data_IF_767218288026
#
_entry.id   IF_767218288026
#
_cell.length_a   1.000
_cell.length_b   1.000
_cell.length_c   1.000
_cell.angle_alpha   90.00
_cell.angle_beta   90.00
_cell.angle_gamma   90.00
#
_symmetry.space_group_name_H-M   'P 1'
#
loop_
_entity.id
_entity.type
_entity.pdbx_description
1 polymer ?
#
# COMPACT_ATOMS: atom_id res chain seq x y z
N UNK A 1 12.25 22.05 7.16
CA UNK A 1 11.88 21.00 6.94
C UNK A 1 13.39 20.11 6.81
N UNK A 2 13.23 18.68 7.55
CA UNK A 2 14.62 18.43 7.25
C UNK A 2 15.03 16.90 6.32
N UNK A 3 15.76 17.28 5.29
CA UNK A 3 15.52 15.86 4.34
C UNK A 3 15.61 14.33 5.09
N UNK A 4 14.99 13.59 4.45
CA UNK A 4 15.16 11.86 5.08
C UNK A 4 16.58 11.72 5.20
N UNK A 5 17.16 11.39 6.67
CA UNK A 5 18.62 11.30 6.98
C UNK A 5 18.02 9.65 6.65
N UNK A 6 19.22 9.46 6.22
CA UNK A 6 20.03 7.80 5.95
C UNK A 6 19.78 7.78 7.21
N UNK A 7 19.62 6.34 8.25
CA UNK A 7 20.19 5.78 8.95
C UNK A 7 21.64 6.51 9.31
N UNK A 8 21.33 7.18 10.20
CA UNK A 8 22.31 8.49 10.67
C UNK A 8 23.66 7.53 11.15
N UNK A 9 24.52 7.19 10.62
CA UNK A 9 25.64 6.70 10.74
C UNK A 9 26.20 7.13 12.08
N UNK A 10 26.19 8.57 12.69
CA UNK A 10 26.67 9.15 13.78
C UNK A 10 25.71 8.84 14.75
N UNK A 11 23.91 8.82 14.21
CA UNK A 11 23.33 8.50 15.60
C UNK A 11 23.42 6.62 15.88
N UNK A 12 23.40 6.01 14.83
CA UNK A 12 23.89 4.60 15.40
C UNK A 12 25.41 4.21 16.24
N UNK A 13 26.14 5.41 15.49
CA UNK A 13 27.61 5.28 16.62
C UNK A 13 26.96 6.23 17.74
N UNK A 14 26.07 6.88 17.77
CA UNK A 14 26.02 7.53 19.31
C UNK A 14 25.30 6.41 19.94
N UNK A 15 24.89 5.69 19.65
CA UNK A 15 24.14 4.38 20.51
C UNK A 15 25.24 3.71 20.95
N UNK A 16 26.24 2.81 19.52
CA UNK A 16 26.73 1.63 19.86
C UNK A 16 28.15 2.54 21.28
N UNK A 17 28.30 3.89 20.99
CA UNK A 17 28.94 4.34 22.10
C UNK A 17 28.30 4.56 24.05
N UNK A 18 26.80 4.76 23.33
CA UNK A 18 26.37 5.09 25.07
C UNK A 18 26.40 3.40 25.66
N UNK A 19 25.86 2.52 24.77
CA UNK A 19 25.96 0.91 24.89
C UNK A 19 27.13 0.58 25.34
N UNK A 20 28.00 0.69 24.54
CA UNK A 20 29.64 0.51 24.80
C UNK A 20 30.32 0.85 26.18
N UNK A 21 29.35 2.35 26.72
CA UNK A 21 29.88 3.17 27.97
C UNK A 21 29.30 2.65 29.06
N UNK A 22 27.77 1.79 29.14
CA UNK A 22 26.77 0.83 30.08
C UNK A 22 27.65 -0.09 29.93
N UNK A 23 27.82 -1.02 29.16
CA UNK A 23 28.40 -2.30 29.08
C UNK A 23 29.96 -2.12 29.79
N UNK A 24 30.58 -1.20 29.72
CA UNK A 24 31.98 -0.71 30.62
C UNK A 24 31.70 -0.89 32.02
N UNK A 25 30.96 -0.34 32.05
CA UNK A 25 30.31 0.21 33.89
C UNK A 25 29.84 -1.14 34.60
N UNK A 26 29.80 -2.45 33.62
CA UNK A 26 28.90 -3.69 34.73
C UNK A 26 30.25 -4.44 34.41
N UNK A 27 30.13 -5.06 36.18
CA UNK A 27 30.91 -5.96 36.42
C UNK A 27 30.98 -7.24 35.50
N UNK A 28 31.65 -8.13 35.55
CA UNK A 28 31.96 -9.32 34.10
C UNK A 28 31.32 -10.28 34.95
N UNK A 29 30.29 -11.23 33.97
CA UNK A 29 30.15 -12.14 34.52
C UNK A 29 31.04 -13.14 35.08
N UNK A 30 31.10 -14.29 35.47
CA UNK A 30 32.00 -15.00 36.05
C UNK A 30 31.95 -16.60 35.42
N UNK A 31 31.90 -16.56 34.42
CA UNK A 31 31.96 -17.47 33.18
C UNK A 31 32.20 -17.59 32.12
N UNK A 32 33.34 -17.13 31.97
CA UNK A 32 34.41 -17.11 30.65
C UNK A 32 34.54 -18.31 29.85
N UNK A 33 34.31 -19.61 30.78
CA UNK A 33 35.40 -20.79 30.17
C UNK A 33 34.06 -21.64 29.05
N UNK A 34 32.97 -21.20 29.09
CA UNK A 34 32.08 -21.78 28.09
C UNK A 34 32.03 -20.97 27.05
N UNK A 35 32.10 -19.84 26.50
CA UNK A 35 32.10 -19.10 25.26
C UNK A 35 33.52 -19.29 24.39
N UNK A 36 34.70 -19.39 24.88
CA UNK A 36 35.78 -19.92 24.31
C UNK A 36 35.58 -20.85 23.57
N UNK A 37 34.58 -21.94 23.53
CA UNK A 37 34.59 -23.39 22.41
C UNK A 37 33.85 -23.32 21.48
N UNK A 38 32.51 -21.95 21.43
CA UNK A 38 31.93 -22.06 20.59
C UNK A 38 32.42 -21.30 19.42
N UNK A 39 33.71 -20.52 19.62
CA UNK A 39 34.14 -19.72 18.48
C UNK A 39 34.55 -20.69 17.66
N UNK A 40 35.27 -21.65 18.05
CA UNK A 40 36.31 -22.49 16.37
C UNK A 40 35.61 -22.66 15.41
N UNK A 41 34.67 -22.14 15.16
CA UNK A 41 34.22 -23.39 13.62
C UNK A 41 33.63 -22.19 12.91
N UNK A 42 33.86 -20.65 12.30
CA UNK A 42 34.00 -20.28 11.16
C UNK A 42 34.70 -20.28 9.97
N UNK A 43 34.02 -20.51 9.14
CA UNK A 43 35.53 -20.31 7.65
C UNK A 43 35.49 -18.62 7.31
N UNK A 44 36.62 -18.67 7.28
CA UNK A 44 37.43 -17.52 6.82
C UNK A 44 37.46 -17.41 5.07
N UNK A 45 36.97 -16.71 4.09
CA UNK A 45 37.22 -15.98 3.00
C UNK A 45 37.34 -14.72 3.07
N UNK A 46 37.88 -14.20 1.91
CA UNK A 46 38.75 -12.93 2.04
C UNK A 46 38.05 -11.52 1.13
N UNK A 47 38.08 -10.46 2.48
CA UNK A 47 37.72 -9.27 1.63
C UNK A 47 36.43 -8.25 1.87
N UNK A 48 35.76 -8.67 3.01
CA UNK A 48 34.84 -7.49 4.02
C UNK A 48 34.97 -8.61 5.15
N UNK A 49 34.65 -7.70 6.08
CA UNK A 49 35.20 -7.99 7.32
C UNK A 49 33.77 -8.73 7.63
N UNK A 50 33.19 -10.43 7.75
CA UNK A 50 32.28 -10.55 7.77
C UNK A 50 32.06 -9.89 9.25
N UNK A 51 30.59 -8.94 9.02
CA UNK A 51 30.26 -9.25 10.61
C UNK A 51 29.67 -10.45 10.91
N UNK A 52 30.00 -10.88 12.69
CA UNK A 52 29.54 -12.25 12.57
C UNK A 52 27.89 -12.16 12.90
N UNK A 53 27.43 -13.19 12.57
CA UNK A 53 25.64 -13.10 12.93
C UNK A 53 25.44 -12.85 14.64
N UNK A 54 26.19 -13.39 15.12
CA UNK A 54 26.25 -13.24 16.66
C UNK A 54 26.84 -12.18 17.27
N UNK A 55 27.28 -10.68 17.12
CA UNK A 55 28.20 -9.95 17.64
C UNK A 55 27.11 -10.05 19.28
N UNK A 56 28.11 -10.33 20.39
CA UNK A 56 27.59 -10.03 21.53
C UNK A 56 27.83 -8.39 22.14
N UNK A 57 27.28 -8.33 23.18
CA UNK A 57 27.39 -7.09 23.94
C UNK A 57 29.01 -7.25 24.33
N UNK A 58 29.60 -8.07 24.53
CA UNK A 58 31.01 -8.45 24.95
C UNK A 58 31.99 -8.11 23.94
N UNK A 59 31.52 -8.71 22.67
CA UNK A 59 32.54 -8.23 20.92
C UNK A 59 32.27 -6.68 21.01
N UNK A 60 30.83 -6.07 21.25
CA UNK A 60 31.39 -4.44 20.92
C UNK A 60 31.63 -3.61 22.01
N UNK A 61 32.19 -4.11 23.31
CA UNK A 61 32.68 -3.27 24.24
C UNK A 61 34.12 -3.49 24.06
N UNK A 62 34.68 -4.65 23.46
CA UNK A 62 36.00 -4.86 23.00
C UNK A 62 36.82 -4.21 21.85
N UNK A 63 35.87 -3.91 20.88
CA UNK A 63 36.10 -3.28 19.75
C UNK A 63 36.91 -2.10 19.90
N UNK A 64 37.75 -2.11 18.98
CA UNK A 64 38.47 0.10 18.78
C UNK A 64 37.01 0.92 17.97
N UNK A 65 37.08 1.77 18.26
CA UNK A 65 36.13 2.91 17.74
C UNK A 65 35.77 2.52 16.02
N UNK A 66 37.03 3.02 15.13
CA UNK A 66 36.87 2.69 14.08
C UNK A 66 35.71 1.45 13.68
N UNK A 67 36.29 0.20 14.16
CA UNK A 67 35.62 -0.75 14.23
C UNK A 67 34.49 -0.97 14.07
N UNK A 68 34.52 -0.68 15.38
CA UNK A 68 32.41 -0.01 15.46
C UNK A 68 31.79 0.78 14.32
N UNK A 69 32.45 1.90 14.05
CA UNK A 69 31.96 2.55 12.98
C UNK A 69 31.83 2.02 12.01
N UNK A 70 32.91 0.93 11.03
CA UNK A 70 32.44 -0.37 9.74
C UNK A 70 31.67 -1.00 10.26
N UNK A 71 31.42 -1.61 11.69
CA UNK A 71 30.23 -2.25 12.28
C UNK A 71 29.20 -2.19 11.72
N UNK A 72 28.90 -0.88 12.42
CA UNK A 72 28.05 -0.01 12.19
C UNK A 72 26.98 0.46 10.84
N UNK A 73 28.11 0.57 10.15
CA UNK A 73 27.92 1.38 8.35
C UNK A 73 27.64 0.01 7.93
N UNK A 74 28.35 -1.42 7.74
CA UNK A 74 27.87 -2.29 7.42
C UNK A 74 26.41 -2.59 7.50
N UNK A 75 26.16 -2.98 9.00
CA UNK A 75 24.91 -2.91 9.77
C UNK A 75 24.04 -2.62 9.08
N UNK A 76 23.59 -1.00 8.93
CA UNK A 76 22.75 -0.12 8.56
C UNK A 76 22.72 -0.08 7.08
N UNK A 77 24.03 -0.57 6.61
CA UNK A 77 23.23 -0.74 5.02
C UNK A 77 22.72 -2.03 4.05
N UNK A 78 23.30 -3.44 5.45
CA UNK A 78 22.42 -4.34 5.31
C UNK A 78 20.76 -4.39 5.32
N UNK A 79 20.48 -3.67 6.61
CA UNK A 79 19.25 -3.42 6.65
C UNK A 79 18.29 -2.11 6.04
N UNK A 80 19.20 -1.30 5.50
CA UNK A 80 18.64 -0.09 4.74
C UNK A 80 18.30 -1.36 3.18
N UNK A 81 19.29 -2.13 2.52
CA UNK A 81 19.11 -2.89 1.76
C UNK A 81 18.01 -4.08 1.60
N UNK A 82 17.68 -4.34 2.81
CA UNK A 82 16.54 -5.30 3.07
C UNK A 82 15.02 -5.10 3.01
N UNK A 83 15.09 -3.29 3.49
CA UNK A 83 14.40 -2.56 3.50
C UNK A 83 13.57 -2.21 2.37
N UNK A 84 14.50 -1.94 1.40
CA UNK A 84 14.34 -1.40 0.17
C UNK A 84 13.81 -2.59 -0.61
N UNK A 85 14.41 -3.80 -0.61
CA UNK A 85 14.04 -4.83 -1.31
C UNK A 85 12.59 -5.17 -0.92
N UNK A 86 12.30 -5.07 0.08
CA UNK A 86 10.52 -5.31 1.13
C UNK A 86 9.36 -4.28 0.37
N UNK A 87 9.64 -3.06 -0.01
CA UNK A 87 9.20 -1.82 -0.12
C UNK A 87 9.18 -2.23 -1.69
N UNK A 88 10.01 -2.73 -2.25
CA UNK A 88 9.85 -2.99 -4.01
C UNK A 88 8.86 -3.65 -4.20
N UNK A 89 8.99 -4.86 -3.41
CA UNK A 89 8.51 -6.16 -3.71
C UNK A 89 6.74 -5.52 -3.31
N UNK A 90 6.49 -4.83 -2.34
CA UNK A 90 5.02 -4.19 -1.84
C UNK A 90 4.72 -3.55 -2.85
N UNK A 91 5.59 -2.28 -3.43
CA UNK A 91 4.77 -1.90 -4.52
C UNK A 91 4.83 -2.37 -5.76
N UNK A 92 5.39 -3.41 -6.04
CA UNK A 92 5.27 -4.00 -7.20
C UNK A 92 4.21 -5.13 -7.14
N UNK A 93 3.73 -5.57 -6.18
CA UNK A 93 2.32 -6.07 -5.96
C UNK A 93 1.12 -5.19 -5.83
N UNK A 94 1.47 -3.89 -5.35
CA UNK A 94 0.32 -3.03 -5.76
C UNK A 94 -0.55 -2.93 -7.04
N UNK A 95 1.01 -2.19 -7.48
CA UNK A 95 0.85 -1.76 -8.93
C UNK A 95 0.31 -3.24 -9.71
N UNK A 96 0.79 -4.46 -9.44
CA UNK A 96 0.20 -5.68 -10.21
C UNK A 96 -1.06 -5.92 -9.90
N UNK A 97 -1.95 -5.46 -9.06
CA UNK A 97 -3.06 -5.66 -8.56
C UNK A 97 -3.80 -5.33 -9.93
N UNK A 98 -4.28 -4.15 -10.22
CA UNK A 98 -4.91 -3.71 -11.32
C UNK A 98 -4.99 -4.21 -12.40
N UNK A 99 -3.80 -4.77 -12.88
CA UNK A 99 -3.60 -5.28 -14.54
C UNK A 99 -4.25 -6.54 -13.89
N UNK A 100 -3.86 -7.47 -12.64
CA UNK A 100 -4.15 -8.76 -12.43
C UNK A 100 -6.12 -8.84 -12.66
N UNK A 101 -6.89 -7.63 -12.29
CA UNK A 101 -8.01 -7.58 -12.27
C UNK A 101 -8.31 -7.85 -14.34
N UNK A 102 -7.66 -6.63 -14.76
CA UNK A 102 -8.30 -6.48 -16.28
C UNK A 102 -8.06 -7.88 -16.56
N UNK A 103 -6.63 -8.54 -16.55
CA UNK A 103 -6.52 -9.94 -17.33
C UNK A 103 -7.16 -11.02 -16.92
N UNK A 104 -7.75 -10.97 -15.96
CA UNK A 104 -8.70 -12.03 -15.06
C UNK A 104 -9.80 -11.77 -16.07
N UNK A 105 -10.42 -10.14 -16.31
CA UNK A 105 -11.83 -10.02 -17.07
C UNK A 105 -11.39 -10.42 -18.91
N UNK A 106 -10.55 -10.28 -18.87
CA UNK A 106 -10.08 -10.51 -20.12
C UNK A 106 -9.65 -11.94 -20.00
N UNK A 107 -9.34 -12.73 -19.62
CA UNK A 107 -9.93 -14.69 -19.87
C UNK A 107 -10.64 -15.02 -19.66
N UNK A 108 -11.97 -14.48 -18.84
CA UNK A 108 -13.22 -14.55 -19.14
C UNK A 108 -14.27 -14.14 -19.86
N UNK A 109 -13.60 -12.95 -20.87
CA UNK A 109 -14.75 -12.29 -21.70
C UNK A 109 -15.26 -12.89 -22.64
N UNK A 110 -14.15 -14.20 -23.44
CA UNK A 110 -14.83 -15.03 -25.05
C UNK A 110 -15.75 -16.27 -24.24
N UNK A 111 -15.66 -16.11 -22.88
CA UNK A 111 -16.48 -16.99 -22.14
C UNK A 111 -17.79 -17.23 -21.91
N UNK A 112 -18.38 -15.86 -22.28
CA UNK A 112 -19.53 -15.64 -22.59
C UNK A 112 -20.01 -14.12 -21.60
N UNK A 113 -18.98 -14.19 -21.12
CA UNK A 113 -19.06 -13.30 -19.71
C UNK A 113 -18.75 -10.94 -20.52
N UNK A 114 -18.72 -11.14 -21.42
CA UNK A 114 -18.03 -9.92 -22.51
C UNK A 114 -19.39 -8.92 -21.92
N UNK A 115 -19.16 -7.23 -21.73
CA UNK A 115 -19.61 -6.35 -22.12
C UNK A 115 -20.35 -5.85 -20.50
N UNK A 116 -20.21 -6.45 -19.79
CA UNK A 116 -20.85 -6.65 -18.30
C UNK A 116 -20.41 -5.14 -17.86
N UNK A 117 -21.79 -4.35 -17.18
CA UNK A 117 -21.94 -2.62 -17.12
C UNK A 117 -20.46 -2.44 -16.34
N UNK A 118 -19.80 -3.11 -15.62
CA UNK A 118 -18.80 -2.48 -14.86
C UNK A 118 -18.12 -3.63 -14.22
N UNK A 119 -16.99 -3.07 -14.30
CA UNK A 119 -15.67 -4.21 -13.37
C UNK A 119 -15.64 -4.93 -12.32
N UNK A 120 -16.84 -4.44 -11.28
CA UNK A 120 -17.37 -5.00 -10.05
C UNK A 120 -18.46 -6.18 -10.37
N UNK A 121 -18.99 -5.75 -11.64
CA UNK A 121 -19.91 -6.77 -12.26
C UNK A 121 -19.32 -7.92 -12.42
N UNK A 122 -17.62 -8.50 -12.55
CA UNK A 122 -16.95 -9.96 -12.49
C UNK A 122 -16.97 -10.77 -11.39
N UNK A 123 -17.07 -9.49 -10.39
CA UNK A 123 -17.75 -10.68 -8.88
C UNK A 123 -18.42 -12.11 -9.27
N UNK A 124 -19.20 -11.82 -10.09
CA UNK A 124 -20.28 -12.58 -10.32
C UNK A 124 -20.17 -13.70 -11.16
N UNK A 125 -18.64 -13.46 -11.70
CA UNK A 125 -17.79 -14.59 -12.93
C UNK A 125 -16.75 -15.60 -12.12
N UNK A 126 -16.03 -16.35 -12.66
CA UNK A 126 -14.87 -16.92 -12.27
C UNK A 126 -13.89 -16.06 -11.87
N UNK A 127 -14.10 -14.60 -12.73
CA UNK A 127 -13.03 -13.66 -12.17
C UNK A 127 -13.12 -13.31 -10.90
N UNK A 128 -13.88 -13.35 -10.16
CA UNK A 128 -14.45 -12.96 -8.50
C UNK A 128 -12.83 -13.57 -7.62
N UNK A 129 -12.05 -14.81 -8.12
CA UNK A 129 -11.45 -14.94 -7.25
C UNK A 129 -9.96 -13.99 -7.31
N UNK A 130 -9.58 -13.68 -8.62
CA UNK A 130 -8.56 -12.49 -9.07
C UNK A 130 -8.72 -11.07 -8.59
N UNK A 131 -10.32 -11.04 -8.21
CA UNK A 131 -10.60 -9.52 -8.33
C UNK A 131 -10.93 -9.58 -6.92
N UNK A 132 -11.40 -10.33 -6.10
CA UNK A 132 -11.37 -10.35 -4.68
C UNK A 132 -9.95 -9.93 -3.72
N UNK A 133 -8.81 -11.41 -4.32
CA UNK A 133 -7.59 -11.30 -4.02
C UNK A 133 -6.65 -10.22 -4.43
N UNK A 134 -6.95 -9.75 -5.38
CA UNK A 134 -6.29 -8.48 -6.12
C UNK A 134 -6.31 -7.02 -4.81
N UNK A 135 -7.66 -7.29 -4.62
CA UNK A 135 -8.22 -6.14 -3.57
C UNK A 135 -8.05 -6.01 -2.33
N UNK A 136 -7.51 -7.29 -2.05
CA UNK A 136 -7.53 -7.94 -0.65
C UNK A 136 -5.63 -7.47 -0.11
N UNK A 137 -5.24 -8.32 -1.24
CA UNK A 137 -3.70 -7.68 -1.49
C UNK A 137 -2.89 -6.27 -1.79
N UNK A 138 -3.99 -5.51 -2.46
CA UNK A 138 -3.50 -4.55 -2.74
C UNK A 138 -3.75 -3.53 -1.10
N UNK A 139 -4.58 -3.60 -0.46
CA UNK A 139 -5.53 -3.26 0.73
C UNK A 139 -3.93 -3.06 1.62
N UNK A 140 -3.59 -4.81 2.09
CA UNK A 140 -2.02 -5.03 2.99
C UNK A 140 -1.01 -4.40 2.17
N UNK A 141 -0.99 -3.69 1.35
CA UNK A 141 0.49 -3.40 0.76
C UNK A 141 0.04 -1.52 0.86
N UNK A 142 -0.83 -1.06 0.70
CA UNK A 142 -1.30 -0.02 1.24
C UNK A 142 -0.89 0.18 2.15
N UNK A 143 -1.35 -0.31 2.98
CA UNK A 143 -1.67 -0.20 4.60
C UNK A 143 0.62 -0.74 4.92
N UNK A 144 0.90 -1.49 4.14
CA UNK A 144 2.56 -1.60 4.67
C UNK A 144 3.46 -0.91 3.86
N UNK A 145 2.76 0.29 2.87
CA UNK A 145 3.30 1.38 2.29
C UNK A 145 3.13 2.40 3.18
N UNK A 146 2.33 2.62 3.82
CA UNK A 146 1.72 3.57 4.72
C UNK A 146 2.94 4.77 4.95
N UNK A 147 3.69 5.54 4.30
CA UNK A 147 4.55 6.54 4.66
C UNK A 147 4.58 7.24 6.36
N UNK A 148 4.44 8.27 6.22
CA UNK A 148 4.65 9.63 7.42
C UNK A 148 3.65 10.57 7.24
N UNK A 149 3.38 11.16 8.20
CA UNK A 149 2.64 12.63 7.64
C UNK A 149 1.30 12.06 8.15
N UNK A 150 0.71 13.02 7.25
CA UNK A 150 -0.97 12.46 6.85
C UNK A 150 -1.27 11.79 5.70
N UNK A 151 -0.24 11.77 4.65
CA UNK A 151 -0.32 10.79 3.41
C UNK A 151 -0.58 9.31 4.36
N UNK A 152 -0.09 8.53 5.06
CA UNK A 152 -0.16 7.79 5.98
C UNK A 152 -1.64 7.36 6.27
N UNK A 153 -1.98 8.63 6.89
CA UNK A 153 -3.45 8.19 7.41
C UNK A 153 -4.81 8.15 6.30
N UNK A 154 -3.97 8.65 5.08
CA UNK A 154 -4.86 8.69 3.94
C UNK A 154 -4.80 7.02 3.01
N UNK A 155 -3.67 6.83 3.29
CA UNK A 155 -3.54 5.30 2.67
C UNK A 155 -3.62 4.00 3.66
N UNK A 156 -4.30 4.71 5.34
CA UNK A 156 -4.63 3.22 5.78
C UNK A 156 -6.28 3.51 6.26
N UNK A 157 -6.76 4.80 5.54
CA UNK A 157 -8.13 4.84 5.13
C UNK A 157 -8.94 4.03 4.02
N UNK A 158 -8.07 4.45 2.86
CA UNK A 158 -7.95 3.63 1.49
C UNK A 158 -8.07 1.98 1.85
N UNK A 159 -6.91 1.71 2.67
CA UNK A 159 -6.90 0.10 2.79
C UNK A 159 -7.94 -0.63 3.51
N UNK A 160 -8.83 0.19 4.42
CA UNK A 160 -9.69 0.18 4.87
C UNK A 160 -11.18 -0.47 3.91
N UNK A 161 -11.47 0.21 2.78
CA UNK A 161 -12.31 0.54 1.83
C UNK A 161 -11.94 -0.88 0.53
N UNK A 162 -11.05 -1.05 0.66
CA UNK A 162 -10.60 -2.15 -0.74
C UNK A 162 -11.37 -3.42 -0.97
N UNK A 163 -10.88 -4.15 0.65
CA UNK A 163 -11.32 -5.43 1.20
C UNK A 163 -13.24 -5.13 1.24
N UNK A 164 -13.47 -4.09 1.49
CA UNK A 164 -14.73 -3.81 1.56
C UNK A 164 -15.72 -3.86 -0.16
N UNK A 165 -15.09 -2.56 -0.86
CA UNK A 165 -15.42 -3.13 -2.18
C UNK A 165 -15.37 -4.23 -3.03
N UNK A 166 -14.39 -5.03 -2.23
CA UNK A 166 -14.16 -6.57 -2.79
C UNK A 166 -14.56 -7.57 -2.37
N UNK A 167 -15.44 -7.55 -0.92
CA UNK A 167 -16.27 -8.25 -0.48
C UNK A 167 -17.97 -8.11 -0.41
N UNK A 168 -18.56 -6.93 -0.45
CA UNK A 168 -19.68 -6.80 -0.97
C UNK A 168 -19.82 -6.27 -2.34
N UNK A 169 -20.60 -7.27 -3.06
CA UNK A 169 -20.59 -7.12 -5.18
C UNK A 169 -21.08 -5.76 -4.92
N UNK A 170 -21.73 -5.12 -6.44
CA UNK A 170 -22.58 -4.20 -6.85
C UNK A 170 -23.91 -5.03 -7.23
N UNK A 171 -24.86 -4.45 -7.13
CA UNK A 171 -26.16 -5.10 -7.75
C UNK A 171 -26.47 -5.24 -9.09
N UNK A 172 -27.10 -6.69 -9.31
CA UNK A 172 -27.69 -6.83 -10.47
C UNK A 172 -28.90 -6.91 -10.84
N UNK A 173 -29.32 -6.63 -12.40
CA UNK A 173 -30.56 -6.87 -12.95
C UNK A 173 -30.99 -8.60 -13.45
N UNK A 174 -32.01 -9.05 -13.09
CA UNK A 174 -32.42 -10.40 -13.83
C UNK A 174 -32.14 -10.27 -15.10
N UNK A 175 -31.00 -12.00 -15.27
CA UNK A 175 -30.73 -11.89 -16.17
C UNK A 175 -29.24 -11.50 -16.97
N UNK A 176 -28.90 -10.53 -16.25
CA UNK A 176 -27.44 -9.63 -16.33
C UNK A 176 -26.15 -9.95 -16.45
N UNK A 177 -25.89 -11.26 -16.02
CA UNK A 177 -24.53 -12.05 -15.62
C UNK A 177 -25.37 -13.69 -15.76
N UNK A 178 -24.49 -14.52 -16.68
CA UNK A 178 -24.49 -15.42 -17.39
C UNK A 178 -24.53 -16.52 -16.16
N UNK A 179 -25.68 -17.17 -15.81
CA UNK A 179 -25.17 -18.40 -14.95
C UNK A 179 -26.20 -18.16 -13.54
N UNK A 180 -26.34 -16.43 -13.24
CA UNK A 180 -27.34 -16.15 -12.20
C UNK A 180 -28.34 -15.63 -12.53
N UNK A 181 -29.40 -16.61 -11.60
CA UNK A 181 -30.84 -15.98 -11.56
C UNK A 181 -30.98 -15.44 -10.44
N UNK A 182 -30.68 -14.09 -10.96
CA UNK A 182 -30.97 -12.73 -9.65
C UNK A 182 -32.51 -12.90 -10.05
N UNK A 183 -33.18 -13.07 -8.61
CA UNK A 183 -34.97 -12.92 -8.15
C UNK A 183 -35.33 -11.64 -7.40
N UNK A 184 -34.78 -10.64 -8.45
CA UNK A 184 -35.35 -9.16 -8.37
C UNK A 184 -36.37 -8.79 -8.77
N UNK A 185 -37.25 -8.01 -7.91
CA UNK A 185 -38.59 -7.40 -8.22
C UNK A 185 -38.56 -6.67 -9.36
N UNK A 186 -39.50 -6.65 -9.94
CA UNK A 186 -39.84 -6.18 -11.73
C UNK A 186 -38.87 -4.81 -11.69
N UNK A 187 -38.06 -4.60 -12.31
CA UNK A 187 -37.05 -3.73 -12.90
C UNK A 187 -36.28 -2.58 -11.59
N UNK A 188 -36.10 -3.48 -10.59
CA UNK A 188 -35.40 -3.24 -9.66
C UNK A 188 -33.55 -3.89 -10.11
N UNK A 189 -32.57 -3.79 -9.40
CA UNK A 189 -31.14 -4.35 -8.82
C UNK A 189 -31.12 -4.56 -7.66
N UNK A 190 -30.63 -6.18 -7.00
CA UNK A 190 -30.31 -6.84 -6.34
C UNK A 190 -29.34 -7.38 -6.17
N UNK A 191 -28.96 -7.67 -4.65
CA UNK A 191 -27.94 -8.65 -4.40
C UNK A 191 -28.92 -10.03 -4.34
N UNK A 192 -28.54 -11.20 -5.69
CA UNK A 192 -28.14 -12.82 -5.23
C UNK A 192 -28.54 -13.02 -3.98
N UNK A 193 -29.67 -13.98 -3.56
CA UNK A 193 -29.94 -14.96 -2.35
C UNK A 193 -28.36 -15.88 -1.82
N UNK A 194 -27.87 -16.22 -3.16
CA UNK A 194 -26.48 -17.48 -3.13
C UNK A 194 -25.73 -16.11 -2.89
N UNK A 195 -25.53 -15.21 -2.80
CA UNK A 195 -24.34 -14.43 -2.35
C UNK A 195 -24.12 -14.05 -1.15
N UNK A 196 -25.65 -14.29 -0.34
CA UNK A 196 -25.77 -13.85 1.24
C UNK A 196 -24.42 -14.15 1.95
N UNK A 197 -24.57 -15.63 1.98
CA UNK A 197 -23.48 -16.28 3.15
C UNK A 197 -22.20 -16.26 2.45
N UNK A 198 -21.37 -16.02 1.60
CA UNK A 198 -20.45 -15.18 0.99
C UNK A 198 -20.36 -13.83 1.95
N UNK A 199 -21.41 -13.22 1.78
CA UNK A 199 -21.08 -11.67 2.00
C UNK A 199 -20.67 -11.99 3.51
N UNK A 200 -22.19 -12.34 4.45
CA UNK A 200 -22.02 -12.01 5.50
C UNK A 200 -20.64 -12.77 6.27
N UNK A 201 -19.91 -13.74 5.22
CA UNK A 201 -18.62 -14.41 5.91
C UNK A 201 -17.57 -13.07 5.65
N UNK A 202 -17.53 -13.12 4.72
CA UNK A 202 -16.28 -12.02 4.03
C UNK A 202 -17.14 -10.48 4.90
N UNK A 203 -17.79 -9.90 5.31
CA UNK A 203 -17.70 -8.97 6.08
C UNK A 203 -17.74 -8.89 7.42
N UNK A 204 -17.83 -10.29 8.36
CA UNK A 204 -17.78 -10.69 9.39
C UNK A 204 -16.00 -10.95 9.72
N UNK A 205 -15.56 -11.12 8.52
CA UNK A 205 -13.61 -11.44 9.02
C UNK A 205 -13.44 -9.93 8.36
N UNK A 206 -13.82 -9.14 7.66
CA UNK A 206 -13.85 -7.74 7.47
C UNK A 206 -13.85 -6.91 8.90
N UNK A 207 -14.45 -7.25 9.74
CA UNK A 207 -14.78 -6.40 11.10
C UNK A 207 -13.66 -6.77 11.63
N UNK A 208 -13.33 -8.02 12.12
CA UNK A 208 -11.88 -8.74 12.78
C UNK A 208 -10.84 -8.14 12.57
N UNK A 209 -10.39 -8.52 11.39
CA UNK A 209 -8.98 -7.68 10.54
C UNK A 209 -9.04 -6.06 10.81
N UNK A 210 -10.14 -5.23 10.63
CA UNK A 210 -10.12 -4.18 10.63
C UNK A 210 -9.40 -3.69 12.34
N UNK A 211 -10.48 -4.27 13.14
CA UNK A 211 -10.65 -3.94 14.73
C UNK A 211 -9.24 -4.56 15.10
N UNK A 212 -8.89 -5.49 14.73
CA UNK A 212 -7.25 -6.13 15.10
C UNK A 212 -6.28 -5.39 14.44
N UNK A 213 -6.33 -4.40 13.36
CA UNK A 213 -5.44 -3.58 12.71
C UNK A 213 -5.87 -2.15 13.73
N UNK A 214 -6.67 -1.88 13.37
CA UNK A 214 -6.93 -0.35 14.28
C UNK A 214 -6.43 -0.75 15.93
N UNK A 215 -6.66 -1.59 16.54
CA UNK A 215 -5.52 -2.29 17.88
C UNK A 215 -4.61 -2.16 17.91
N UNK A 216 -4.03 -2.73 16.70
CA UNK A 216 -2.78 -2.72 16.85
C UNK A 216 -2.57 -1.38 16.61
N UNK A 217 -2.62 -0.72 16.27
CA UNK A 217 -2.38 0.70 15.60
C UNK A 217 -2.24 1.78 16.65
N UNK A 218 -3.63 1.65 17.73
CA UNK A 218 -4.26 1.94 19.37
C UNK A 218 -2.71 2.08 20.23
N UNK A 219 -2.90 0.04 20.33
CA UNK A 219 -1.43 -0.32 21.04
C UNK A 219 0.08 0.40 21.07
N UNK A 220 -0.01 0.71 19.85
CA UNK A 220 1.78 0.45 19.22
C UNK A 220 1.50 2.45 19.51
N UNK A 221 0.41 3.03 19.37
CA UNK A 221 1.02 4.66 20.03
C UNK A 221 0.89 4.46 21.61
N UNK A 222 -0.01 3.88 22.10
CA UNK A 222 -0.09 3.70 23.60
C UNK A 222 1.76 3.63 24.24
N UNK A 223 2.39 2.49 23.59
CA UNK A 223 3.47 2.10 24.12
C UNK A 223 4.79 3.04 23.85
N UNK A 224 4.22 3.81 22.59
CA UNK A 224 5.23 5.04 22.19
C UNK A 224 5.11 5.89 23.33
N UNK A 225 4.00 6.55 23.77
CA UNK A 225 3.55 7.32 24.37
C UNK A 225 3.47 7.33 25.96
N UNK A 226 4.35 6.01 26.43
CA UNK A 226 4.40 5.43 27.71
C UNK A 226 6.22 5.46 27.45
N UNK A 227 6.76 5.69 26.54
CA UNK A 227 8.29 5.62 26.66
C UNK A 227 8.78 3.92 26.72
N UNK A 228 7.86 3.21 26.71
CA UNK A 228 8.34 1.98 26.75
C UNK A 228 8.88 1.49 25.22
N UNK A 229 8.98 1.41 24.07
CA UNK A 229 9.43 1.69 23.01
C UNK A 229 10.39 2.73 22.22
N UNK A 230 11.80 2.57 22.89
CA UNK A 230 13.19 3.22 22.79
C UNK A 230 13.30 3.75 21.61
N UNK A 231 12.79 2.37 20.64
CA UNK A 231 13.22 2.72 19.21
C UNK A 231 12.26 3.75 18.79
N UNK A 232 10.72 3.05 19.20
CA UNK A 232 9.72 4.06 18.61
C UNK A 232 9.62 5.89 19.04
N UNK A 233 9.77 6.09 19.90
CA UNK A 233 10.04 7.00 20.44
C UNK A 233 11.17 8.41 19.71
N UNK A 234 11.72 7.81 18.97
CA UNK A 234 13.11 8.84 18.22
C UNK A 234 12.43 9.09 17.02
N UNK A 235 11.40 8.75 16.61
CA UNK A 235 10.23 8.93 15.48
C UNK A 235 9.79 10.44 15.61
N UNK A 236 9.81 11.87 15.45
CA UNK A 236 8.80 12.43 15.72
C UNK A 236 7.34 12.39 15.40
N UNK A 237 6.53 12.30 15.85
CA UNK A 237 5.22 12.14 15.18
C UNK A 237 4.04 12.97 15.98
N UNK A 238 4.01 13.97 15.13
CA UNK A 238 2.44 14.76 15.54
C UNK A 238 1.88 13.74 16.61
N UNK A 239 0.83 13.83 17.70
CA UNK A 239 0.25 12.88 18.00
C UNK A 239 -0.95 12.92 17.53
N UNK A 240 -1.82 14.29 16.90
CA UNK A 240 -2.83 14.75 15.72
C UNK A 240 -2.27 13.50 14.49
N UNK A 241 -1.40 13.48 13.58
CA UNK A 241 -1.09 12.84 12.45
C UNK A 241 -1.32 10.98 13.06
N UNK A 242 -1.06 10.54 14.26
CA UNK A 242 -1.22 9.10 14.67
C UNK A 242 -2.26 8.68 14.86
N UNK A 243 -3.19 9.82 15.67
CA UNK A 243 -4.74 9.30 16.01
C UNK A 243 -6.26 9.67 14.98
N UNK A 244 -5.52 10.86 14.70
CA UNK A 244 -6.45 11.40 13.50
C UNK A 244 -7.41 10.21 12.21
N UNK A 245 -6.42 8.95 11.69
CA UNK A 245 -6.60 8.13 11.21
C UNK A 245 -7.31 6.66 12.21
N UNK A 246 -6.56 6.72 12.79
CA UNK A 246 -7.29 5.68 13.86
C UNK A 246 -8.05 5.65 14.32
N UNK A 247 -8.62 7.72 14.54
CA UNK A 247 -9.88 7.20 14.81
C UNK A 247 -11.10 7.64 13.97
N UNK A 248 -10.75 8.36 12.87
CA UNK A 248 -11.27 7.96 11.66
C UNK A 248 -11.80 6.64 11.31
N UNK A 249 -10.39 5.89 11.41
CA UNK A 249 -11.12 3.93 10.77
C UNK A 249 -12.20 3.61 12.15
N UNK A 250 -11.58 3.76 13.23
CA UNK A 250 -12.81 3.47 14.00
C UNK A 250 -13.93 3.75 13.89
N UNK A 251 -14.50 5.15 13.76
CA UNK A 251 -15.30 5.65 13.09
C UNK A 251 -16.15 4.71 12.07
N UNK A 252 -15.34 4.72 11.03
CA UNK A 252 -16.31 3.90 9.88
C UNK A 252 -16.09 2.84 9.74
N UNK A 253 -15.39 1.77 11.13
CA UNK A 253 -16.05 0.33 11.55
C UNK A 253 -17.11 0.55 12.51
N UNK A 254 -17.47 1.17 13.42
CA UNK A 254 -18.26 1.52 14.08
C UNK A 254 -19.69 1.78 13.23
N UNK A 255 -19.77 2.83 12.33
CA UNK A 255 -20.58 3.16 11.40
C UNK A 255 -21.10 1.87 10.38
N UNK A 256 -19.80 1.38 10.42
CA UNK A 256 -20.32 -0.06 9.11
C UNK A 256 -20.76 -1.07 10.01
N UNK A 257 -20.29 -1.45 11.17
CA UNK A 257 -21.24 -2.43 12.23
C UNK A 257 -22.86 -1.93 11.92
N UNK A 258 -22.85 -0.97 13.05
CA UNK A 258 -24.04 -0.10 13.04
C UNK A 258 -25.03 0.13 11.80
N UNK A 259 -24.77 -0.18 10.25
CA UNK A 259 -25.40 0.10 9.13
C UNK A 259 -25.84 -2.00 9.04
N UNK A 260 -24.57 -2.42 9.25
CA UNK A 260 -24.47 -4.07 9.20
C UNK A 260 -25.47 -4.51 9.99
N UNK A 261 -25.52 -4.66 11.01
CA UNK A 261 -26.82 -4.95 12.40
C UNK A 261 -27.98 -4.09 12.43
N UNK A 262 -28.18 -3.03 11.93
CA UNK A 262 -29.50 -2.20 11.79
C UNK A 262 -30.56 -1.64 10.40
N UNK A 263 -29.38 -1.88 9.82
CA UNK A 263 -29.66 -1.30 8.45
C UNK A 263 -29.54 -2.04 7.43
N UNK A 264 -29.25 -3.12 7.49
CA UNK A 264 -28.69 -4.36 6.54
C UNK A 264 -29.11 -4.85 5.12
N UNK A 265 -30.03 -4.08 4.92
CA UNK A 265 -30.40 -3.62 3.29
C UNK A 265 -29.73 -2.97 3.14
N UNK A 266 -29.88 -2.09 3.54
CA UNK A 266 -29.20 -0.02 2.89
C UNK A 266 -27.73 -0.54 3.08
N UNK A 267 -26.91 -1.50 3.90
CA UNK A 267 -25.30 -1.18 3.56
C UNK A 267 -25.33 -2.28 2.50
N UNK A 268 -25.78 -3.55 2.21
CA UNK A 268 -25.84 -4.60 1.06
C UNK A 268 -26.23 -3.57 0.08
N UNK A 269 -26.62 -2.58 -0.35
CA UNK A 269 -27.32 -1.75 -1.31
C UNK A 269 -26.12 -0.88 -1.76
N UNK A 270 -25.74 -0.27 -0.52
CA UNK A 270 -25.13 1.11 -0.85
C UNK A 270 -23.38 0.82 -0.51
N UNK A 271 -22.75 -0.28 0.23
CA UNK A 271 -21.57 -0.32 0.81
C UNK A 271 -20.59 -0.29 -0.64
N UNK A 272 -20.87 -0.95 -1.00
CA UNK A 272 -19.75 -0.94 -2.69
C UNK A 272 -19.81 0.15 -3.35
N UNK A 273 -21.00 0.89 -3.79
CA UNK A 273 -20.98 2.08 -4.17
C UNK A 273 -20.13 3.53 -3.49
N UNK A 274 -20.24 3.29 -2.02
CA UNK A 274 -19.99 4.25 -1.12
C UNK A 274 -18.13 3.91 -0.72
N UNK A 275 -18.51 2.56 -0.60
CA UNK A 275 -16.31 2.73 -0.59
C UNK A 275 -15.86 2.50 -1.81
N UNK A 276 -16.28 2.08 -2.73
CA UNK A 276 -15.41 2.35 -4.26
C UNK A 276 -15.36 3.71 -4.37
N UNK A 277 -16.28 5.02 -4.19
CA UNK A 277 -16.18 6.36 -3.96
C UNK A 277 -14.98 6.84 -2.86
N UNK A 278 -15.34 6.33 -2.36
CA UNK A 278 -14.31 6.62 -1.08
C UNK A 278 -12.70 6.48 -1.50
N UNK A 279 -12.51 5.03 -1.42
CA UNK A 279 -11.17 5.18 -2.14
C UNK A 279 -10.83 5.60 -2.85
N UNK A 280 -11.26 5.73 -4.11
CA UNK A 280 -10.66 6.48 -5.12
C UNK A 280 -10.88 7.89 -5.34
N UNK A 281 -11.67 8.44 -4.12
CA UNK A 281 -11.33 9.80 -4.08
C UNK A 281 -10.57 10.18 -2.85
N UNK A 282 -9.76 9.22 -1.52
CA UNK A 282 -9.01 9.19 -1.18
C UNK A 282 -7.79 9.08 -1.70
N UNK A 283 -7.74 8.45 -2.86
CA UNK A 283 -6.09 7.68 -3.80
C UNK A 283 -6.14 8.71 -4.67
N UNK A 284 -6.93 9.47 -5.05
CA UNK A 284 -6.52 10.65 -5.71
C UNK A 284 -6.28 11.60 -4.97
N UNK A 285 -6.58 12.05 -3.95
CA UNK A 285 -6.14 12.60 -2.83
C UNK A 285 -4.70 12.83 -2.76
N UNK A 286 -4.27 11.45 -2.42
CA UNK A 286 -3.04 11.08 -2.36
C UNK A 286 -2.04 11.15 -3.59
N UNK A 287 -2.59 10.93 -4.71
CA UNK A 287 -1.68 11.17 -5.99
C UNK A 287 -1.07 12.79 -6.15
N UNK A 288 -2.42 13.79 -5.94
CA UNK A 288 -2.60 15.13 -5.92
C UNK A 288 -1.63 15.53 -4.71
N UNK A 289 -1.59 14.99 -3.84
CA UNK A 289 -0.89 15.58 -2.45
C UNK A 289 0.69 15.27 -2.69
N UNK A 290 0.99 14.21 -3.71
CA UNK A 290 2.35 13.39 -4.14
C UNK A 290 2.79 14.61 -4.93
N UNK A 291 1.83 14.92 -6.33
CA UNK A 291 1.86 15.62 -7.30
C UNK A 291 2.89 16.52 -6.71
N UNK A 292 1.88 17.27 -5.72
CA UNK A 292 2.41 19.23 -5.46
C UNK A 292 3.46 18.69 -4.73
N UNK A 293 4.22 17.90 -3.70
CA UNK A 293 5.10 17.95 -3.08
C UNK A 293 6.26 17.90 -3.90
N UNK A 294 6.08 16.98 -5.14
CA UNK A 294 7.27 17.26 -6.29
C UNK A 294 7.21 18.79 -6.56
N UNK A 295 6.47 19.21 -7.19
CA UNK A 295 6.79 20.86 -7.38
C UNK A 295 7.34 21.57 -6.49
N UNK A 296 7.21 21.19 -5.07
CA UNK A 296 7.82 22.14 -4.14
C UNK A 296 9.17 21.99 -3.57
N UNK A 297 9.53 20.86 -3.98
CA UNK A 297 11.15 19.60 -3.56
C UNK A 297 10.99 19.27 -5.19
N UNK A 298 11.87 20.05 -5.78
CA UNK A 298 12.13 19.36 -7.09
C UNK A 298 13.32 18.43 -6.47
N UNK A 299 13.66 17.02 -6.81
CA UNK A 299 14.37 16.04 -6.22
C UNK A 299 16.09 16.60 -6.73
N UNK A 300 17.01 17.09 -6.84
CA UNK A 300 18.46 17.60 -6.97
C UNK A 300 18.67 15.72 -7.88
N UNK A 301 18.38 14.99 -7.61
CA UNK A 301 18.86 13.44 -8.92
C UNK A 301 18.04 12.37 -8.75
N UNK A 302 17.75 11.88 -10.35
CA UNK A 302 16.88 11.06 -10.29
C UNK A 302 17.66 9.80 -9.95
N UNK A 303 16.87 8.28 -9.57
CA UNK A 303 17.55 7.36 -8.58
C UNK A 303 18.75 6.55 -9.55
N UNK A 304 19.82 5.79 -8.87
CA UNK A 304 20.60 5.41 -9.69
C UNK A 304 20.39 3.85 -9.60
N UNK A 305 20.01 3.21 -11.36
CA UNK A 305 19.92 2.24 -11.66
C UNK A 305 19.85 2.10 -13.43
N UNK A 306 19.60 1.06 -13.89
CA UNK A 306 19.31 0.63 -15.11
C UNK A 306 18.54 1.47 -15.83
N UNK A 307 17.39 1.77 -15.22
CA UNK A 307 16.40 3.14 -15.94
C UNK A 307 17.49 4.04 -16.03
N UNK A 308 17.88 4.60 -15.12
CA UNK A 308 18.63 5.69 -15.46
C UNK A 308 19.66 6.04 -16.70
N UNK A 309 20.49 4.60 -16.76
CA UNK A 309 21.21 4.78 -17.71
C UNK A 309 20.85 4.73 -19.06
N UNK A 310 19.25 4.06 -18.99
CA UNK A 310 18.44 4.23 -20.41
C UNK A 310 17.68 5.61 -20.47
N UNK A 311 16.95 6.29 -19.54
CA UNK A 311 16.51 6.98 -19.37
C UNK A 311 17.81 7.94 -19.94
N UNK A 312 18.69 8.49 -18.91
CA UNK A 312 19.80 9.30 -19.05
C UNK A 312 20.28 9.67 -20.85
N UNK A 313 20.43 8.37 -21.43
CA UNK A 313 20.58 8.02 -22.72
C UNK A 313 19.58 8.77 -23.85
N UNK A 314 18.42 8.78 -23.61
CA UNK A 314 17.28 8.83 -24.14
C UNK A 314 17.21 10.44 -23.46
N UNK A 315 17.39 11.18 -22.36
CA UNK A 315 17.74 12.33 -21.63
C UNK A 315 18.78 13.32 -22.53
N UNK A 316 19.69 12.65 -23.13
CA UNK A 316 21.03 13.56 -23.44
C UNK A 316 20.32 13.67 -25.21
N UNK A 317 19.72 12.90 -25.73
CA UNK A 317 19.53 12.95 -27.17
C UNK A 317 18.36 13.80 -27.47
N UNK A 318 17.14 13.82 -26.25
CA UNK A 318 16.02 14.21 -26.25
C UNK A 318 15.46 15.55 -25.57
N UNK A 319 15.86 16.60 -25.72
CA UNK A 319 15.36 17.95 -24.82
C UNK A 319 14.30 18.10 -23.93
N UNK A 320 13.46 17.33 -24.48
CA UNK A 320 12.22 17.50 -23.45
C UNK A 320 11.86 16.68 -22.36
N UNK A 321 12.42 15.58 -22.53
CA UNK A 321 12.43 14.20 -21.64
C UNK A 321 11.85 14.95 -19.65
N UNK A 322 13.31 16.08 -19.43
CA UNK A 322 13.38 16.60 -18.17
C UNK A 322 11.70 17.14 -17.84
N UNK A 323 11.00 17.99 -18.79
CA UNK A 323 10.04 18.39 -18.66
C UNK A 323 8.85 17.60 -18.53
N UNK A 324 9.19 16.13 -19.25
CA UNK A 324 7.94 15.70 -18.64
C UNK A 324 7.86 15.04 -17.25
N UNK A 325 9.29 14.37 -17.14
CA UNK A 325 9.40 13.80 -16.08
C UNK A 325 8.59 14.34 -14.60
N UNK A 326 8.88 15.96 -14.24
CA UNK A 326 8.96 16.51 -13.61
C UNK A 326 6.83 17.07 -13.80
N UNK A 327 6.43 16.93 -14.92
CA UNK A 327 5.14 17.68 -15.12
C UNK A 327 3.96 16.11 -15.23
N UNK A 328 4.39 15.11 -15.67
CA UNK A 328 3.81 13.86 -15.90
C UNK A 328 3.35 13.09 -14.52
N UNK A 329 3.76 13.45 -13.38
CA UNK A 329 3.13 12.61 -12.35
C UNK A 329 1.51 14.08 -11.60
N UNK A 330 1.93 15.16 -12.18
CA UNK A 330 0.61 15.88 -12.18
C UNK A 330 -0.71 15.70 -13.41
N UNK A 331 -0.06 15.49 -14.33
CA UNK A 331 -0.94 15.54 -15.26
C UNK A 331 -1.62 13.91 -15.02
N UNK A 332 -1.31 12.69 -14.97
CA UNK A 332 -1.80 11.80 -14.06
C UNK A 332 -2.58 11.97 -13.04
N UNK A 333 -2.53 12.89 -12.03
CA UNK A 333 -3.17 12.70 -10.86
C UNK A 333 -4.28 13.58 -11.25
N UNK A 334 -4.19 14.85 -12.68
CA UNK A 334 -5.41 15.30 -12.70
C UNK A 334 -6.47 14.88 -13.68
N UNK A 335 -5.61 13.29 -14.40
CA UNK A 335 -6.56 12.96 -15.62
C UNK A 335 -7.34 11.74 -14.48
N UNK A 336 -6.63 11.27 -13.46
CA UNK A 336 -7.31 10.65 -12.16
C UNK A 336 -8.61 11.36 -11.35
N UNK A 337 -8.43 12.42 -11.26
CA UNK A 337 -9.42 13.34 -10.60
C UNK A 337 -10.61 13.40 -11.61
N UNK A 338 -10.37 14.10 -13.37
CA UNK A 338 -10.96 14.21 -13.99
C UNK A 338 -12.04 13.07 -14.64
N UNK A 339 -11.12 11.65 -13.96
CA UNK A 339 -11.83 10.41 -14.26
C UNK A 339 -13.33 9.69 -13.59
N UNK A 340 -12.83 10.59 -12.02
CA UNK A 340 -13.48 10.21 -11.00
C UNK A 340 -14.44 11.41 -11.04
N UNK A 341 -14.53 12.71 -11.36
CA UNK A 341 -15.78 14.08 -11.73
C UNK A 341 -16.57 13.04 -13.42
N UNK A 342 -15.54 12.72 -14.16
CA UNK A 342 -16.45 11.63 -15.06
C UNK A 342 -17.28 10.71 -14.54
N UNK A 343 -16.61 9.59 -13.80
CA UNK A 343 -17.90 8.58 -13.35
C UNK A 343 -18.39 9.15 -12.46
N UNK A 344 -18.83 10.53 -11.58
CA UNK A 344 -19.56 10.86 -10.50
C UNK A 344 -21.09 11.64 -11.80
N UNK A 345 -20.63 11.92 -12.83
CA UNK A 345 -21.35 12.70 -13.63
C UNK A 345 -22.51 11.60 -14.54
N UNK A 346 -21.73 10.46 -15.05
CA UNK A 346 -22.05 9.38 -15.83
C UNK A 346 -23.36 8.90 -14.33
N UNK A 347 -22.79 8.51 -13.62
CA UNK A 347 -23.88 8.18 -12.20
C UNK A 347 -25.13 9.33 -11.69
N UNK A 348 -24.65 10.33 -11.62
CA UNK A 348 -25.43 11.12 -11.51
C UNK A 348 -26.32 11.57 -12.62
N UNK A 349 -26.07 12.08 -13.67
CA UNK A 349 -26.64 11.53 -15.32
C UNK A 349 -27.64 10.75 -15.73
N UNK A 350 -27.48 9.36 -15.26
CA UNK A 350 -27.65 8.13 -15.22
C UNK A 350 -27.36 8.15 -16.84
N UNK A 351 -26.30 8.24 -17.47
CA UNK A 351 -25.73 8.06 -18.30
C UNK A 351 -25.04 6.60 -18.49
N UNK A 352 -25.66 5.56 -18.09
CA UNK A 352 -25.42 4.37 -17.41
C UNK A 352 -25.61 3.06 -19.05
N UNK A 353 -25.88 3.71 -20.11
CA UNK A 353 -26.52 2.69 -21.43
C UNK A 353 -24.85 2.52 -21.90
N UNK A 354 -24.91 1.30 -22.38
CA UNK A 354 -23.82 0.54 -23.17
C UNK A 354 -23.29 1.58 -24.12
N UNK A 355 -22.19 2.10 -24.84
CA UNK A 355 -21.67 2.23 -25.38
C UNK A 355 -21.08 1.14 -26.48
N UNK A 356 -21.71 1.40 -28.01
CA UNK A 356 -21.63 0.49 -28.96
C UNK A 356 -20.05 0.68 -29.43
N UNK A 357 -19.14 -0.02 -29.75
CA UNK A 357 -17.76 -0.06 -29.70
C UNK A 357 -17.49 -1.47 -31.22
N UNK A 358 -17.07 -1.19 -32.39
CA UNK A 358 -16.96 -2.14 -33.00
C UNK A 358 -18.40 -3.46 -33.48
N UNK A 359 -19.53 -3.17 -32.83
CA UNK A 359 -20.51 -4.05 -33.00
C UNK A 359 -20.67 -4.32 -31.54
N UNK A 360 -19.89 -4.28 -30.52
CA UNK A 360 -19.96 -4.88 -29.39
C UNK A 360 -20.66 -3.46 -28.38
N UNK A 361 -21.40 -4.07 -27.41
CA UNK A 361 -21.54 -2.90 -26.34
C UNK A 361 -20.73 -3.14 -25.20
N UNK A 362 -20.46 -1.99 -24.39
CA UNK A 362 -19.68 -1.86 -23.94
C UNK A 362 -19.94 -1.10 -22.36
N UNK A 363 -20.02 -1.62 -21.30
CA UNK A 363 -20.67 -0.73 -20.18
C UNK A 363 -20.04 0.55 -20.21
N UNK A 364 -20.60 1.71 -20.17
CA UNK A 364 -20.18 3.45 -19.82
C UNK A 364 -19.58 2.96 -18.42
N UNK A 365 -20.02 2.48 -17.36
CA UNK A 365 -19.20 2.43 -16.26
C UNK A 365 -18.35 1.67 -16.12
N UNK A 366 -18.17 0.43 -16.74
CA UNK A 366 -16.84 -0.52 -17.07
C UNK A 366 -15.84 0.66 -17.82
N UNK A 367 -15.91 1.35 -19.00
CA UNK A 367 -14.78 2.01 -19.19
C UNK A 367 -14.58 3.21 -18.40
N UNK A 368 -14.76 3.69 -17.54
CA UNK A 368 -14.59 4.80 -16.45
C UNK A 368 -13.62 4.04 -15.82
N UNK A 369 -13.77 2.74 -15.15
CA UNK A 369 -13.30 2.44 -14.36
C UNK A 369 -12.26 1.49 -14.67
N UNK A 370 -12.23 0.90 -16.07
CA UNK A 370 -11.10 0.53 -16.46
C UNK A 370 -10.08 1.51 -16.95
N UNK A 371 -10.17 2.82 -17.26
CA UNK A 371 -9.59 4.09 -17.26
C UNK A 371 -9.04 4.48 -15.61
N UNK A 372 -9.66 4.33 -15.00
CA UNK A 372 -9.59 4.39 -13.64
C UNK A 372 -8.35 3.50 -13.28
N UNK A 373 -8.23 2.65 -13.47
CA UNK A 373 -6.93 1.34 -13.00
C UNK A 373 -6.05 1.21 -13.89
N UNK A 374 -5.80 1.75 -15.08
CA UNK A 374 -4.99 2.01 -15.90
C UNK A 374 -4.12 3.12 -15.31
N UNK A 375 -4.77 4.43 -15.03
CA UNK A 375 -4.40 5.47 -14.83
C UNK A 375 -3.87 5.34 -13.23
N UNK A 376 -4.58 4.52 -12.52
CA UNK A 376 -3.40 3.82 -11.12
C UNK A 376 -2.31 3.60 -11.10
N UNK A 377 -2.95 2.15 -12.25
CA UNK A 377 -0.98 1.32 -12.75
C UNK A 377 0.07 2.16 -12.85
N UNK A 378 -0.28 3.47 -14.20
CA UNK A 378 0.74 3.86 -14.63
C UNK A 378 0.89 4.83 -13.66
N UNK A 379 0.81 5.25 -12.75
CA UNK A 379 0.90 6.38 -11.58
C UNK A 379 1.68 5.77 -10.27
N UNK A 380 1.14 4.74 -10.40
CA UNK A 380 1.91 3.99 -9.37
C UNK A 380 3.18 3.27 -9.57
N UNK A 381 3.11 2.79 -10.53
CA UNK A 381 4.22 2.57 -11.48
C UNK A 381 4.89 3.21 -11.55
N UNK A 382 4.91 4.34 -11.87
CA UNK A 382 5.46 5.91 -12.35
C UNK A 382 6.63 5.91 -10.83
N UNK A 383 5.92 6.14 -9.48
CA UNK A 383 6.39 5.97 -8.45
C UNK A 383 7.06 4.95 -7.94
N UNK A 384 6.92 3.61 -8.34
CA UNK A 384 7.89 2.14 -8.04
C UNK A 384 8.93 2.84 -8.71
N UNK A 385 8.79 2.69 -9.61
CA UNK A 385 10.56 3.20 -10.42
C UNK A 385 11.13 4.33 -9.68
N UNK A 386 10.41 5.37 -9.33
CA UNK A 386 10.94 6.99 -9.08
C UNK A 386 11.55 6.30 -7.59
N UNK A 387 10.91 5.64 -6.20
CA UNK A 387 11.51 5.38 -5.36
C UNK A 387 12.21 3.96 -5.36
N UNK A 388 12.53 3.69 -6.41
CA UNK A 388 13.31 2.16 -6.74
C UNK A 388 14.18 1.90 -5.86
N UNK A 389 15.19 2.72 -5.52
CA UNK A 389 16.60 2.50 -4.47
C UNK A 389 15.91 3.08 -3.26
N UNK A 390 14.66 4.04 -2.81
CA UNK A 390 14.62 4.37 -1.39
C UNK A 390 14.28 3.71 -0.44
N UNK A 391 14.27 3.45 0.96
CA UNK A 391 14.01 2.53 2.26
C UNK A 391 12.96 3.55 2.64
N UNK A 392 12.52 4.69 2.36
CA UNK A 392 11.37 5.52 2.41
C UNK A 392 10.57 4.98 2.04
N UNK A 393 9.01 5.01 2.28
CA UNK A 393 7.76 5.05 1.78
C UNK A 393 7.24 6.27 1.28
N UNK A 394 8.19 7.56 1.93
CA UNK A 394 7.40 8.43 1.86
C UNK A 394 8.13 9.40 0.33
#
# INVERSE_FOLDING_TARGET
MAAPRKLDSADLLRRLRARRSELTAQPAPADRAAEEAAASLAPSGPGIAAVPADLTAHDVATMSLPDVEATAEVVSSRIEGTLIETYRHLRLVMVAAAPAILVAIATVWNAGYAGLPSISHYYYTPARIVFVGALVTAAAALLALSGRGAQRGWLDLAALFAPLIALVPTRIANGEVPGWDAVCPSGTECIPAEAYASIATGVAVWFVFAVLVIGYGVLAALLRRSGRDAVAAQVPRSARATWTPLVAGAVIIVFAAAAWIWARETFLDRAHLVSASLFFVIITIVALGQARRMHLEPDPSPPAGWWHRFVRRLRREIAWLPRIFTTFPGWIAFLLAADIVAGLLVLLLDLTAPIVVGGRAIGTVFLVEAVALVLFTVFWGFETVRKWNEADPD
#
